data_IF_758472663442
#
_entry.id   IF_758472663442
#
_cell.length_a   1.000
_cell.length_b   1.000
_cell.length_c   1.000
_cell.angle_alpha   90.00
_cell.angle_beta   90.00
_cell.angle_gamma   90.00
#
_symmetry.space_group_name_H-M   'P 1'
#
loop_
_entity.id
_entity.type
_entity.pdbx_description
1 polymer ?
#
# COMPACT_ATOMS: atom_id res chain seq x y z
N UNK A 1 -1.81 2.50 -8.94
CA UNK A 1 -1.19 2.28 -7.91
C UNK A 1 -2.24 0.76 -6.96
N UNK A 2 -3.42 0.68 -7.40
CA UNK A 2 -4.00 -0.16 -6.29
C UNK A 2 -4.23 -1.08 -7.98
N UNK A 3 -4.23 -1.81 -8.56
CA UNK A 3 -4.08 -2.28 -8.67
C UNK A 3 -2.39 -3.47 -8.79
N UNK A 4 -1.85 -2.60 -9.22
CA UNK A 4 -0.13 -3.23 -9.02
C UNK A 4 -0.02 -3.62 -7.71
N UNK A 5 -0.79 -2.79 -6.69
CA UNK A 5 -0.60 -3.34 -5.46
C UNK A 5 -1.14 -4.92 -4.64
N UNK A 6 -2.67 -4.91 -5.48
CA UNK A 6 -3.22 -6.05 -5.74
C UNK A 6 -2.34 -7.28 -6.61
N UNK A 7 -2.05 -6.88 -8.00
CA UNK A 7 -1.15 -7.40 -8.55
C UNK A 7 0.14 -8.23 -7.41
N UNK A 8 1.35 -7.34 -6.85
CA UNK A 8 2.16 -8.02 -6.22
C UNK A 8 1.69 -8.53 -5.11
N UNK A 9 0.53 -8.74 -4.52
CA UNK A 9 -0.12 -9.11 -2.82
C UNK A 9 -0.44 -10.49 -3.56
N UNK A 10 -1.17 -10.60 -5.07
CA UNK A 10 -1.36 -12.40 -5.46
C UNK A 10 0.08 -12.99 -5.94
N UNK A 11 1.16 -11.98 -6.28
CA UNK A 11 2.35 -12.92 -6.46
C UNK A 11 3.08 -13.21 -5.14
N UNK A 12 2.79 -12.58 -4.23
CA UNK A 12 3.48 -12.99 -2.75
C UNK A 12 2.54 -13.80 -1.47
N UNK A 13 1.85 -14.94 -2.24
CA UNK A 13 0.78 -15.18 -1.41
C UNK A 13 0.99 -15.09 0.09
N UNK A 14 2.40 -15.77 0.46
CA UNK A 14 2.82 -15.67 1.99
C UNK A 14 2.50 -13.95 2.77
N UNK A 15 3.00 -13.37 2.12
CA UNK A 15 2.22 -11.77 2.32
C UNK A 15 1.16 -11.15 2.44
N UNK A 16 0.41 -11.82 1.32
CA UNK A 16 -1.14 -11.53 1.53
C UNK A 16 -1.51 -12.19 2.38
N UNK A 17 -1.50 -13.41 2.61
CA UNK A 17 -2.27 -14.19 3.96
C UNK A 17 -1.68 -13.12 5.58
N UNK A 18 -0.79 -12.45 5.46
CA UNK A 18 -0.17 -11.59 6.49
C UNK A 18 -1.10 -10.10 6.86
N UNK A 19 -1.37 -10.02 5.25
CA UNK A 19 -1.95 -8.43 5.17
C UNK A 19 -3.60 -8.75 5.66
N UNK A 20 -4.42 -10.32 5.31
CA UNK A 20 -5.17 -10.62 5.82
C UNK A 20 -5.54 -10.91 6.81
N UNK A 21 -4.26 -11.27 7.53
CA UNK A 21 -4.28 -11.52 9.14
C UNK A 21 -4.58 -10.20 10.13
N UNK A 22 -3.73 -9.53 9.53
CA UNK A 22 -3.67 -7.98 9.88
C UNK A 22 -4.91 -7.36 10.12
N UNK A 23 -5.67 -7.31 8.87
CA UNK A 23 -6.94 -6.68 9.11
C UNK A 23 -8.22 -7.53 9.53
N UNK A 24 -8.04 -8.94 9.41
CA UNK A 24 -9.36 -9.73 10.53
C UNK A 24 -9.06 -9.40 11.87
N UNK A 25 -8.06 -9.24 12.72
CA UNK A 25 -7.54 -8.77 13.44
C UNK A 25 -8.10 -7.13 13.92
N UNK A 26 -7.54 -6.58 12.91
CA UNK A 26 -8.15 -5.18 13.42
C UNK A 26 -9.49 -4.90 13.41
N UNK A 27 -10.40 -5.37 12.48
CA UNK A 27 -11.69 -5.64 12.20
C UNK A 27 -12.56 -6.55 12.98
N UNK A 28 -11.88 -7.40 13.61
CA UNK A 28 -12.24 -8.45 14.23
C UNK A 28 -13.55 -7.93 15.42
N UNK A 29 -13.68 -6.39 16.17
CA UNK A 29 -15.19 -6.22 16.75
C UNK A 29 -15.85 -5.76 15.54
N UNK A 30 -15.49 -5.55 14.71
CA UNK A 30 -16.80 -5.19 13.86
C UNK A 30 -16.98 -3.23 13.45
N UNK A 31 -15.72 -2.63 14.09
CA UNK A 31 -15.69 -1.36 13.50
C UNK A 31 -15.59 -0.91 11.98
N UNK A 32 -16.46 0.37 11.82
CA UNK A 32 -15.97 0.23 10.24
C UNK A 32 -14.70 1.02 10.07
N UNK A 33 -14.50 0.86 8.36
CA UNK A 33 -13.28 1.40 7.78
C UNK A 33 -13.31 3.03 8.13
N UNK A 34 -12.53 3.37 9.51
CA UNK A 34 -12.24 4.84 9.70
C UNK A 34 -10.70 5.13 9.36
N UNK A 35 -10.35 6.68 8.78
CA UNK A 35 -9.20 7.59 8.21
C UNK A 35 -8.23 6.87 9.42
N UNK A 36 -8.55 6.94 10.95
CA UNK A 36 -8.01 6.80 11.60
C UNK A 36 -7.33 5.08 11.97
N UNK A 37 -8.00 3.86 11.56
CA UNK A 37 -7.80 2.71 11.34
C UNK A 37 -6.94 2.36 10.14
N UNK A 38 -6.75 3.69 9.10
CA UNK A 38 -5.46 3.27 8.38
C UNK A 38 -3.93 3.52 9.14
N UNK A 39 -4.50 4.11 10.08
CA UNK A 39 -2.74 4.21 10.99
C UNK A 39 -2.11 2.69 11.59
N UNK A 40 -3.15 1.77 11.58
CA UNK A 40 -2.94 0.94 12.40
C UNK A 40 -2.64 -0.37 11.64
N UNK A 41 -2.79 -0.28 10.36
CA UNK A 41 -2.33 -1.03 9.22
C UNK A 41 -1.05 -0.92 8.30
N UNK A 42 0.38 -1.70 8.98
CA UNK A 42 2.01 -1.22 8.75
C UNK A 42 1.54 -2.50 7.56
N UNK A 43 1.03 -3.95 7.09
CA UNK A 43 1.16 -4.80 6.65
C UNK A 43 1.22 -4.22 5.32
N UNK A 44 -0.04 -3.96 5.23
CA UNK A 44 -0.85 -2.93 3.91
C UNK A 44 0.04 -2.03 3.43
N UNK A 45 0.18 -1.27 4.27
CA UNK A 45 1.14 0.32 4.14
C UNK A 45 2.86 -0.14 3.50
N UNK A 46 3.27 -1.21 4.01
CA UNK A 46 4.85 -1.54 3.37
C UNK A 46 4.55 -2.41 1.79
N UNK A 47 3.59 -3.18 1.89
CA UNK A 47 2.70 -3.57 0.39
C UNK A 47 2.97 -2.13 -0.47
N UNK A 48 2.04 -1.35 -0.41
CA UNK A 48 1.48 -0.27 -0.53
C UNK A 48 3.06 0.21 -1.35
N UNK A 49 4.12 0.52 -0.13
CA UNK A 49 5.16 1.53 -0.50
C UNK A 49 5.80 0.65 -1.39
N UNK A 50 6.20 -0.59 -1.30
CA UNK A 50 6.79 -1.79 -1.79
C UNK A 50 6.63 -1.83 -3.45
N UNK A 51 5.10 -1.83 -3.83
CA UNK A 51 4.74 -1.71 -4.88
C UNK A 51 4.97 0.08 -5.69
N UNK A 52 4.87 0.92 -4.95
CA UNK A 52 4.79 1.92 -5.39
C UNK A 52 6.94 2.25 -5.75
N UNK A 53 7.67 1.69 -5.23
CA UNK A 53 9.27 1.42 -5.52
C UNK A 53 9.50 0.74 -7.36
N UNK A 54 8.98 -0.48 -6.91
CA UNK A 54 8.72 -1.21 -8.47
C UNK A 54 8.04 -0.74 -9.67
N UNK A 55 6.97 -0.08 -8.92
CA UNK A 55 5.81 0.86 -10.31
C UNK A 55 5.39 1.90 -9.64
N UNK A 56 6.06 3.16 -9.89
CA UNK A 56 6.57 4.25 -10.00
C UNK A 56 5.18 5.43 -10.53
N UNK A 57 4.07 5.54 -10.05
CA UNK A 57 2.82 5.49 -11.04
C UNK A 57 3.46 6.99 -12.30
N UNK A 58 4.43 8.07 -11.91
CA UNK A 58 5.29 9.12 -12.56
C UNK A 58 6.74 8.34 -12.66
N UNK A 59 6.88 8.09 -13.73
CA UNK A 59 8.28 6.95 -13.91
C UNK A 59 9.33 8.43 -13.96
N UNK A 60 8.71 9.51 -14.23
CA UNK A 60 9.97 10.76 -14.79
C UNK A 60 9.44 11.97 -14.21
N UNK A 61 10.23 12.86 -13.90
CA UNK A 61 9.48 14.33 -13.57
C UNK A 61 10.59 15.30 -13.73
N UNK A 62 10.22 15.77 -14.84
CA UNK A 62 11.03 16.91 -14.98
C UNK A 62 11.05 18.43 -14.43
N UNK A 63 12.12 19.05 -14.54
CA UNK A 63 12.40 20.71 -14.14
C UNK A 63 13.11 20.99 -15.40
N UNK A 64 13.07 22.59 -15.39
CA UNK A 64 13.74 23.75 -15.79
C UNK A 64 14.04 24.40 -15.02
N UNK A 65 15.50 24.48 -15.02
CA UNK A 65 16.35 25.76 -14.25
C UNK A 65 16.20 27.58 -14.98
N UNK A 66 15.69 28.07 -13.81
CA UNK A 66 15.35 29.19 -14.28
C UNK A 66 16.50 30.31 -13.70
N UNK A 67 17.06 31.21 -14.40
CA UNK A 67 18.08 31.77 -13.75
C UNK A 67 17.65 33.46 -12.99
N UNK A 68 18.28 33.45 -12.14
CA UNK A 68 17.15 35.18 -12.45
C UNK A 68 17.25 36.06 -12.74
#
# INVERSE_FOLDING_TARGET
>A
TSSWTLIELLRHPDYYAQVQQELDDLYSDGQEVSFHALRQIPKIDNALKETLRLHPPLIILMRVAQDE
#
